data_IF_366045041360
#
_entry.id   IF_366045041360
#
_cell.length_a   1.000
_cell.length_b   1.000
_cell.length_c   1.000
_cell.angle_alpha   90.00
_cell.angle_beta   90.00
_cell.angle_gamma   90.00
#
_symmetry.space_group_name_H-M   'P 1'
#
loop_
_entity.id
_entity.type
_entity.pdbx_description
1 polymer ?
#
# COMPACT_ATOMS: atom_id res chain seq x y z
N UNK A 1 -22.37 -57.31 -68.63
CA UNK A 1 -23.54 -57.93 -67.55
C UNK A 1 -22.72 -57.98 -66.37
N UNK A 2 -23.36 -56.82 -65.38
CA UNK A 2 -23.01 -56.27 -64.45
C UNK A 2 -23.23 -57.00 -63.68
N UNK A 3 -22.14 -56.53 -61.80
CA UNK A 3 -22.28 -56.38 -60.79
C UNK A 3 -21.45 -55.72 -60.30
N UNK A 4 -22.10 -54.63 -59.71
CA UNK A 4 -21.19 -53.78 -58.65
C UNK A 4 -21.16 -54.39 -57.10
N UNK A 5 -20.08 -54.30 -56.41
CA UNK A 5 -20.45 -54.01 -55.12
C UNK A 5 -19.31 -52.94 -54.38
N UNK A 6 -20.43 -52.56 -53.57
CA UNK A 6 -20.21 -51.93 -52.21
C UNK A 6 -18.70 -51.53 -51.72
N UNK A 7 -18.63 -50.36 -50.94
CA UNK A 7 -17.63 -49.78 -50.26
C UNK A 7 -16.68 -50.44 -49.58
N UNK A 8 -15.48 -50.08 -48.92
CA UNK A 8 -15.35 -49.25 -47.44
C UNK A 8 -14.66 -48.41 -48.01
N UNK A 9 -14.48 -47.02 -47.57
CA UNK A 9 -14.08 -45.89 -46.71
C UNK A 9 -13.31 -45.88 -45.49
N UNK A 10 -12.03 -46.14 -45.61
CA UNK A 10 -12.01 -46.07 -43.75
C UNK A 10 -11.31 -44.74 -43.45
N UNK A 11 -12.13 -43.90 -42.75
CA UNK A 11 -12.00 -42.95 -42.22
C UNK A 11 -11.50 -43.41 -40.52
N UNK A 12 -9.73 -43.18 -41.07
CA UNK A 12 -8.92 -42.54 -39.38
C UNK A 12 -9.18 -41.84 -38.98
N UNK A 13 -10.47 -41.94 -37.71
CA UNK A 13 -10.52 -40.67 -37.12
C UNK A 13 -9.25 -40.62 -36.13
N UNK A 14 -8.68 -39.81 -36.70
CA UNK A 14 -7.51 -39.31 -35.35
C UNK A 14 -8.31 -38.61 -34.02
N UNK A 15 -8.47 -39.43 -32.72
CA UNK A 15 -8.73 -38.88 -31.31
C UNK A 15 -7.77 -38.44 -31.17
N UNK A 16 -7.46 -36.57 -31.55
CA UNK A 16 -6.61 -35.73 -30.63
C UNK A 16 -7.05 -35.54 -29.79
N UNK A 17 -6.49 -36.14 -28.80
CA UNK A 17 -6.74 -35.76 -26.94
C UNK A 17 -6.22 -34.67 -27.09
N UNK A 18 -7.01 -33.17 -27.30
CA UNK A 18 -6.81 -31.93 -26.91
C UNK A 18 -6.09 -32.00 -25.11
N UNK A 19 -5.08 -31.73 -24.85
CA UNK A 19 -4.90 -31.22 -23.50
C UNK A 19 -5.07 -30.26 -23.52
N UNK A 20 -6.24 -30.13 -22.35
CA UNK A 20 -6.45 -28.59 -22.10
C UNK A 20 -5.34 -28.27 -21.20
N UNK A 21 -4.96 -26.92 -21.78
CA UNK A 21 -3.98 -26.31 -20.78
C UNK A 21 -4.65 -26.18 -19.35
N UNK A 22 -4.55 -26.84 -18.42
CA UNK A 22 -4.72 -26.47 -17.02
C UNK A 22 -4.14 -25.13 -16.77
N UNK A 23 -5.28 -24.34 -15.89
CA UNK A 23 -4.88 -23.17 -15.81
C UNK A 23 -3.63 -22.93 -14.80
N UNK A 24 -2.57 -22.14 -15.75
CA UNK A 24 -1.43 -21.57 -15.34
C UNK A 24 -1.53 -21.24 -14.07
N UNK A 25 -0.54 -21.12 -13.10
CA UNK A 25 -0.61 -20.76 -11.73
C UNK A 25 -0.58 -19.32 -12.34
N UNK A 26 -1.97 -18.34 -12.41
CA UNK A 26 -1.07 -16.95 -12.45
C UNK A 26 -0.77 -16.87 -10.78
N UNK A 27 1.19 -16.57 -10.39
CA UNK A 27 0.86 -16.36 -9.30
C UNK A 27 2.51 -16.56 -8.82
N UNK A 28 3.45 -16.01 -10.02
CA UNK A 28 4.70 -15.88 -10.01
C UNK A 28 4.79 -14.46 -10.80
N UNK A 29 4.31 -13.41 -10.00
CA UNK A 29 4.58 -11.84 -11.04
C UNK A 29 5.99 -11.91 -11.09
N UNK A 30 6.34 -11.99 -12.16
CA UNK A 30 8.03 -11.63 -12.53
C UNK A 30 7.98 -10.28 -12.47
N UNK A 31 9.23 -10.11 -11.43
CA UNK A 31 9.95 -9.19 -10.79
C UNK A 31 10.15 -7.83 -12.15
N UNK A 32 9.72 -7.38 -13.12
CA UNK A 32 9.68 -6.63 -14.11
C UNK A 32 8.82 -5.34 -13.68
N UNK A 33 8.37 -5.16 -12.84
CA UNK A 33 7.51 -4.14 -12.70
C UNK A 33 8.22 -2.33 -12.39
N UNK A 34 9.66 -2.81 -11.79
CA UNK A 34 9.89 -1.27 -11.60
C UNK A 34 9.50 -1.27 -10.15
N UNK A 35 9.11 -2.00 -9.68
CA UNK A 35 7.96 -2.17 -7.78
C UNK A 35 9.05 -2.81 -6.82
N UNK A 36 10.24 -1.79 -6.16
CA UNK A 36 10.96 -2.69 -5.10
C UNK A 36 10.68 -2.30 -3.48
N UNK A 37 9.51 -2.11 -3.11
CA UNK A 37 8.81 -2.34 -1.86
C UNK A 37 9.79 -3.25 -0.85
N UNK A 38 10.17 -4.84 -1.20
CA UNK A 38 11.25 -5.33 -0.48
C UNK A 38 12.47 -4.63 0.30
N UNK A 39 12.87 -3.66 -0.08
CA UNK A 39 13.83 -2.92 0.75
C UNK A 39 13.20 -2.29 1.99
N UNK A 40 12.14 -2.17 2.66
CA UNK A 40 11.28 -1.52 3.14
C UNK A 40 10.35 -2.56 4.06
N UNK A 41 10.51 -3.31 3.82
CA UNK A 41 10.33 -4.54 5.00
C UNK A 41 11.11 -3.98 6.66
N UNK A 42 12.02 -3.66 6.61
CA UNK A 42 12.91 -3.08 7.75
C UNK A 42 13.38 -1.48 7.67
N UNK A 43 13.51 -0.88 8.09
CA UNK A 43 14.47 0.57 7.97
C UNK A 43 15.20 0.12 8.68
N UNK A 44 16.45 0.73 8.47
CA UNK A 44 17.33 0.56 9.14
C UNK A 44 17.44 1.28 10.80
N UNK A 45 18.36 1.25 12.00
CA UNK A 45 17.86 1.56 12.57
C UNK A 45 18.11 3.19 13.11
N UNK A 46 19.51 3.98 12.32
CA UNK A 46 19.57 5.29 11.85
C UNK A 46 17.92 5.78 11.46
N UNK A 47 17.23 5.38 10.87
CA UNK A 47 16.24 6.09 10.08
C UNK A 47 15.04 5.48 11.57
N UNK A 48 15.06 4.64 12.01
CA UNK A 48 13.88 4.79 13.39
C UNK A 48 14.36 5.73 13.98
N UNK A 49 16.10 5.50 14.56
CA UNK A 49 15.96 6.76 15.77
C UNK A 49 15.92 7.88 14.66
N UNK A 50 16.22 8.53 13.57
CA UNK A 50 15.80 9.69 13.29
C UNK A 50 14.16 10.24 13.75
N UNK A 51 13.11 9.26 12.88
CA UNK A 51 11.37 9.03 13.29
C UNK A 51 11.25 9.63 14.97
N UNK A 52 12.23 8.29 15.83
CA UNK A 52 12.36 8.68 16.83
C UNK A 52 12.56 9.60 17.29
N UNK A 53 13.11 10.59 17.42
CA UNK A 53 13.94 12.10 17.97
C UNK A 53 12.66 12.72 17.77
N UNK A 54 11.75 12.81 16.09
CA UNK A 54 11.00 13.97 15.57
C UNK A 54 9.62 13.46 16.59
N UNK A 55 9.43 12.24 17.05
CA UNK A 55 7.89 12.12 17.89
C UNK A 55 8.58 12.17 19.11
N UNK A 56 9.59 12.11 19.64
CA UNK A 56 9.73 12.75 20.67
C UNK A 56 9.80 13.76 21.12
N UNK A 57 10.56 14.65 20.25
CA UNK A 57 10.25 15.84 20.37
C UNK A 57 8.94 16.99 20.04
N UNK A 58 8.14 16.02 19.37
CA UNK A 58 7.20 17.02 18.99
C UNK A 58 5.99 16.19 20.65
N UNK A 59 6.40 15.65 21.06
CA UNK A 59 5.31 14.86 22.46
C UNK A 59 5.62 15.87 23.55
N UNK A 60 7.31 16.56 23.71
CA UNK A 60 7.75 17.59 24.34
C UNK A 60 6.76 18.63 24.04
N UNK A 61 6.45 18.65 22.96
CA UNK A 61 6.04 20.28 22.12
C UNK A 61 4.82 20.19 22.83
N UNK A 62 3.97 19.22 22.55
CA UNK A 62 2.67 19.05 23.34
C UNK A 62 2.51 19.15 24.52
N UNK A 63 2.30 20.14 25.13
CA UNK A 63 1.77 21.06 26.42
C UNK A 63 0.39 20.87 26.68
N UNK A 64 0.15 20.00 27.93
CA UNK A 64 -0.72 19.45 28.76
C UNK A 64 -2.60 19.67 28.35
N UNK A 65 -3.05 20.61 27.03
CA UNK A 65 -4.09 21.10 26.24
C UNK A 65 -4.60 19.48 25.78
N UNK A 66 -5.59 19.37 26.06
CA UNK A 66 -6.49 17.82 24.99
C UNK A 66 -6.80 18.28 23.80
N UNK A 67 -5.34 17.35 22.94
CA UNK A 67 -5.10 17.36 21.33
C UNK A 67 -5.99 16.40 20.72
N UNK A 68 -7.13 16.37 21.42
CA UNK A 68 -8.20 15.18 21.60
C UNK A 68 -8.52 15.13 19.57
N UNK A 69 -8.40 14.58 18.86
CA UNK A 69 -9.19 14.55 17.29
C UNK A 69 -10.06 13.65 17.38
N UNK A 70 -11.52 14.18 17.25
CA UNK A 70 -12.43 13.47 17.24
C UNK A 70 -13.37 13.83 15.88
N UNK A 71 -13.95 12.46 15.55
CA UNK A 71 -13.51 11.46 15.35
C UNK A 71 -11.66 10.85 15.02
N UNK A 72 -10.82 9.73 15.39
CA UNK A 72 -9.38 10.15 15.14
C UNK A 72 -9.38 9.40 13.23
N UNK A 73 -8.37 10.26 13.32
CA UNK A 73 -8.02 9.97 11.96
C UNK A 73 -8.03 9.17 11.51
N UNK A 74 -6.79 7.96 12.40
CA UNK A 74 -6.48 6.74 12.19
C UNK A 74 -7.03 5.86 13.02
N UNK A 75 -8.06 5.40 13.15
CA UNK A 75 -8.64 4.49 13.99
C UNK A 75 -7.96 2.80 14.19
N UNK A 76 -7.72 2.93 15.52
CA UNK A 76 -7.06 1.59 15.89
C UNK A 76 -7.92 0.20 15.12
N UNK A 77 -8.45 0.25 14.86
CA UNK A 77 -9.19 -1.02 14.20
C UNK A 77 -9.04 -0.79 12.70
N UNK A 78 -8.35 0.33 12.49
CA UNK A 78 -7.72 0.36 10.79
C UNK A 78 -6.31 -0.60 10.82
N UNK A 79 -6.49 -1.59 9.54
CA UNK A 79 -5.41 -2.67 9.53
C UNK A 79 -5.30 -2.80 7.72
N UNK A 80 -4.12 -2.64 7.41
CA UNK A 80 -4.11 -3.14 5.90
C UNK A 80 -4.21 -4.48 5.60
N UNK A 81 -4.14 -5.69 6.58
CA UNK A 81 -4.45 -7.16 6.13
C UNK A 81 -6.07 -7.51 6.08
N UNK A 82 -6.62 -6.74 6.47
CA UNK A 82 -8.48 -6.51 6.80
C UNK A 82 -8.21 -6.07 4.74
N UNK A 83 -7.82 -5.68 3.94
CA UNK A 83 -7.76 -5.25 2.54
C UNK A 83 -6.98 -6.50 1.83
N UNK A 84 -7.83 -6.65 0.31
CA UNK A 84 -7.20 -7.84 -0.75
C UNK A 84 -5.58 -6.81 -0.53
N UNK A 85 -4.38 -8.08 -1.25
CA UNK A 85 -2.89 -7.56 -1.35
C UNK A 85 -2.90 -6.29 -2.23
N UNK A 86 -3.46 -6.60 -3.49
CA UNK A 86 -3.40 -5.42 -4.59
C UNK A 86 -4.31 -4.16 -3.86
N UNK A 87 -5.18 -3.69 -2.80
CA UNK A 87 -5.14 -2.88 -2.13
C UNK A 87 -4.76 -2.22 -1.30
N UNK A 88 -4.07 -2.84 -0.48
CA UNK A 88 -3.02 -2.60 0.41
C UNK A 88 -1.90 -1.21 -0.17
N UNK A 89 -0.99 -1.81 -1.17
CA UNK A 89 -0.61 0.05 -1.02
C UNK A 89 -1.41 1.01 -2.04
N UNK A 90 -2.31 0.91 -2.21
CA UNK A 90 -3.10 1.85 -2.52
C UNK A 90 -3.83 2.71 -1.12
N UNK A 91 -4.07 1.71 -0.22
CA UNK A 91 -3.99 2.36 1.11
C UNK A 91 -2.85 3.22 1.81
N UNK A 92 -2.02 2.53 2.12
CA UNK A 92 -1.13 3.17 2.39
C UNK A 92 -0.64 4.06 1.53
N UNK A 93 -0.50 4.56 0.23
CA UNK A 93 0.09 5.36 -0.34
C UNK A 93 -0.63 6.77 0.12
N UNK A 94 -1.84 6.64 -0.03
CA UNK A 94 -3.15 7.77 0.31
C UNK A 94 -3.00 8.06 1.94
N UNK A 95 -2.48 7.18 2.64
CA UNK A 95 -2.13 7.33 4.24
C UNK A 95 -0.57 7.89 4.39
N UNK A 96 0.04 7.75 3.40
CA UNK A 96 2.04 8.38 3.47
C UNK A 96 1.83 9.81 2.80
N UNK A 97 1.00 9.81 1.68
CA UNK A 97 0.81 11.06 1.48
C UNK A 97 -0.09 12.34 2.08
N UNK A 98 -1.00 11.84 2.94
CA UNK A 98 -1.14 12.40 4.20
C UNK A 98 -0.42 13.20 4.80
N UNK A 99 0.43 12.09 5.28
CA UNK A 99 1.42 11.84 6.10
C UNK A 99 2.26 12.81 6.09
N UNK A 100 3.24 12.76 4.89
CA UNK A 100 3.99 13.72 4.66
C UNK A 100 3.59 15.00 4.17
N UNK A 101 2.41 15.58 3.49
CA UNK A 101 2.05 17.02 3.23
C UNK A 101 2.01 17.43 4.84
N UNK A 102 1.04 16.53 5.83
CA UNK A 102 1.50 16.81 7.25
C UNK A 102 2.86 17.26 7.79
N UNK A 103 3.50 16.54 7.67
CA UNK A 103 5.15 16.93 8.12
C UNK A 103 5.94 17.97 7.62
N UNK A 104 5.41 18.19 6.33
CA UNK A 104 6.14 19.32 5.80
C UNK A 104 5.53 20.72 6.06
N UNK A 105 4.41 20.64 6.53
CA UNK A 105 4.20 22.15 7.24
C UNK A 105 4.65 22.24 8.71
N UNK A 106 4.89 21.01 8.76
CA UNK A 106 5.66 21.09 10.61
C UNK A 106 7.16 21.48 10.72
N UNK A 107 7.55 21.03 9.30
CA UNK A 107 9.25 21.52 9.07
C UNK A 107 9.54 22.94 8.81
N UNK A 108 7.98 23.60 8.44
CA UNK A 108 8.34 24.98 8.51
C UNK A 108 8.47 26.14 10.30
N UNK A 109 8.16 24.82 10.94
CA UNK A 109 8.60 24.76 12.53
C UNK A 109 9.75 24.65 13.07
N UNK A 110 9.69 24.71 14.57
CA UNK A 110 10.90 24.40 15.03
C UNK A 110 11.11 23.16 15.12
N UNK A 111 10.51 21.76 14.27
CA UNK A 111 10.82 20.49 13.95
C UNK A 111 11.61 20.53 12.39
N UNK A 112 11.62 21.67 11.98
CA UNK A 112 12.22 21.92 10.72
C UNK A 112 13.77 20.85 10.80
N UNK A 113 14.43 21.43 10.90
CA UNK A 113 15.98 20.16 10.80
C UNK A 113 16.08 19.01 11.58
N UNK A 114 15.02 18.87 12.53
CA UNK A 114 14.69 17.62 13.13
C UNK A 114 13.94 16.26 12.10
N UNK A 115 13.36 17.20 11.55
CA UNK A 115 12.28 16.55 10.37
C UNK A 115 12.90 16.20 8.86
N UNK A 116 13.59 16.59 8.67
CA UNK A 116 15.06 16.81 7.50
C UNK A 116 15.13 15.21 6.81
N UNK A 117 15.76 14.41 7.67
CA UNK A 117 16.22 12.95 7.41
C UNK A 117 14.72 12.23 7.32
N UNK A 118 13.66 12.46 8.70
CA UNK A 118 12.18 11.18 8.76
C UNK A 118 11.57 12.12 7.24
N UNK A 119 11.95 13.09 6.67
CA UNK A 119 10.90 13.59 5.02
C UNK A 119 11.53 13.15 3.95
N UNK A 120 13.11 13.32 4.28
CA UNK A 120 13.89 12.29 3.21
C UNK A 120 13.47 10.95 2.79
N UNK A 121 13.70 10.35 3.75
CA UNK A 121 13.16 9.03 3.65
C UNK A 121 12.03 8.12 3.44
N UNK A 122 10.70 9.09 4.21
CA UNK A 122 9.25 9.14 3.76
C UNK A 122 9.06 9.40 2.56
N UNK A 123 9.74 10.54 1.65
CA UNK A 123 10.34 10.91 0.70
C UNK A 123 10.07 9.69 -0.74
N UNK A 124 11.31 8.84 -0.52
CA UNK A 124 12.33 7.69 -0.96
C UNK A 124 11.17 6.86 -1.00
N UNK A 125 10.18 6.21 0.34
CA UNK A 125 9.43 5.61 0.29
C UNK A 125 8.11 5.65 -0.54
N UNK A 126 8.16 7.41 -0.28
CA UNK A 126 6.71 7.19 -0.95
C UNK A 126 6.66 7.46 -2.85
N UNK A 127 7.45 7.41 -3.43
CA UNK A 127 8.49 7.61 -4.69
C UNK A 127 8.21 6.09 -5.14
N UNK A 128 8.63 5.03 -4.48
CA UNK A 128 8.82 3.76 -4.77
C UNK A 128 7.54 3.37 -4.92
N UNK A 129 6.35 3.42 -3.71
CA UNK A 129 5.04 3.03 -3.56
C UNK A 129 4.13 3.50 -4.62
N UNK A 130 4.51 4.86 -4.96
CA UNK A 130 3.81 5.41 -6.42
C UNK A 130 3.94 4.73 -7.85
N UNK A 131 4.93 4.25 -7.62
CA UNK A 131 5.46 3.80 -8.84
C UNK A 131 4.87 2.35 -8.65
N UNK A 132 4.81 1.56 -7.64
CA UNK A 132 4.07 0.26 -7.61
C UNK A 132 2.57 0.41 -7.64
N UNK A 133 1.67 1.64 -7.01
CA UNK A 133 0.60 1.87 -7.24
C UNK A 133 0.15 1.76 -9.29
N UNK A 134 0.95 2.50 -9.87
CA UNK A 134 1.29 2.86 -11.24
C UNK A 134 0.89 1.53 -11.95
N UNK A 135 2.41 0.84 -11.65
CA UNK A 135 2.18 -0.30 -11.92
C UNK A 135 1.29 -1.31 -12.41
N UNK A 136 0.34 -1.58 -11.28
CA UNK A 136 -0.56 -2.39 -10.98
C UNK A 136 -1.48 -2.37 -12.29
N UNK A 137 -2.26 -3.28 -13.06
CA UNK A 137 -3.06 -2.96 -14.26
C UNK A 137 -3.91 -2.15 -13.78
N UNK A 138 -4.48 -1.29 -15.10
CA UNK A 138 -5.81 -0.81 -14.76
C UNK A 138 -7.09 -1.78 -14.56
N UNK A 139 -6.89 -2.97 -13.59
CA UNK A 139 -8.27 -3.46 -13.24
C UNK A 139 -9.12 -2.12 -13.11
N UNK A 140 -10.20 -2.25 -13.58
CA UNK A 140 -11.46 -1.13 -13.63
C UNK A 140 -12.23 -1.61 -12.50
N UNK A 141 -11.36 -1.90 -11.26
CA UNK A 141 -11.77 -2.10 -9.85
C UNK A 141 -11.61 -0.97 -8.97
N UNK A 142 -12.70 0.23 -9.25
CA UNK A 142 -13.30 1.13 -8.17
C UNK A 142 -13.14 1.01 -7.12
N UNK A 143 -12.35 1.54 -6.19
CA UNK A 143 -12.02 0.75 -4.81
C UNK A 143 -13.46 0.91 -4.09
N UNK A 144 -13.75 -0.14 -3.66
CA UNK A 144 -15.09 -0.61 -3.14
C UNK A 144 -14.85 -0.26 -1.47
N UNK A 145 -16.43 -0.88 -0.65
CA UNK A 145 -15.87 -1.26 0.61
C UNK A 145 -15.20 -0.37 1.12
N UNK A 146 -14.12 -1.18 2.14
CA UNK A 146 -13.49 -0.42 3.77
C UNK A 146 -12.08 0.52 2.84
N UNK A 147 -11.95 0.44 2.00
CA UNK A 147 -10.83 1.07 0.96
C UNK A 147 -11.44 2.29 0.66
N UNK A 148 -12.76 2.62 0.38
CA UNK A 148 -13.51 3.26 -0.46
C UNK A 148 -13.59 4.21 0.87
N UNK A 149 -14.40 3.73 1.63
CA UNK A 149 -14.49 4.20 2.98
C UNK A 149 -13.28 4.82 3.51
N UNK A 150 -11.82 4.42 3.50
CA UNK A 150 -10.88 4.97 4.13
C UNK A 150 -10.06 6.05 3.30
N UNK A 151 -10.34 5.99 2.35
CA UNK A 151 -9.66 6.86 1.03
C UNK A 151 -10.58 8.43 1.56
N UNK A 152 -12.00 7.92 1.49
CA UNK A 152 -12.92 9.37 1.66
C UNK A 152 -12.05 9.94 3.36
N UNK A 153 -12.05 8.98 3.54
CA UNK A 153 -11.62 9.91 5.50
C UNK A 153 -11.09 10.33 5.36
N UNK A 154 -9.20 10.66 4.69
CA UNK A 154 -8.27 10.81 4.50
C UNK A 154 -8.34 12.04 3.48
N UNK A 155 -9.16 11.92 2.27
CA UNK A 155 -9.50 13.66 1.85
C UNK A 155 -10.25 14.48 2.76
N UNK A 156 -11.38 13.91 3.59
CA UNK A 156 -11.58 14.44 4.65
C UNK A 156 -10.91 15.20 5.52
N UNK A 157 -9.74 14.91 5.71
CA UNK A 157 -8.60 14.92 6.99
C UNK A 157 -8.69 16.19 6.78
N UNK A 158 -7.68 17.47 5.95
CA UNK A 158 -7.39 18.76 5.77
C UNK A 158 -9.02 19.63 6.33
N UNK A 159 -10.14 18.85 6.37
CA UNK A 159 -10.83 19.96 6.96
C UNK A 159 -11.01 19.87 8.28
N UNK A 160 -9.91 19.04 9.49
CA UNK A 160 -10.08 19.13 10.54
C UNK A 160 -8.59 20.04 11.15
N UNK A 161 -8.78 20.35 12.70
CA UNK A 161 -7.56 21.38 12.77
C UNK A 161 -6.38 21.71 12.88
N UNK A 162 -5.55 21.91 12.25
CA UNK A 162 -3.91 21.81 11.60
C UNK A 162 -3.57 20.73 13.03
N UNK A 163 -3.73 21.20 14.37
CA UNK A 163 -3.01 20.32 15.98
C UNK A 163 -3.49 19.18 15.68
N UNK A 164 -5.07 18.65 15.45
CA UNK A 164 -5.08 17.34 15.15
C UNK A 164 -4.14 16.75 14.49
N UNK A 165 -4.54 17.26 12.90
CA UNK A 165 -3.60 16.25 11.94
C UNK A 165 -2.13 15.98 12.15
N UNK A 166 -1.26 17.30 12.95
CA UNK A 166 -0.23 17.26 13.24
C UNK A 166 0.02 15.97 14.02
N UNK A 167 -1.25 15.90 15.29
CA UNK A 167 -0.93 14.92 16.11
C UNK A 167 -1.26 13.55 15.87
N UNK A 168 -2.37 13.25 15.19
CA UNK A 168 -2.77 11.89 14.65
C UNK A 168 -1.94 11.34 13.58
N UNK A 169 -1.18 12.36 12.77
CA UNK A 169 0.22 11.47 11.94
C UNK A 169 0.99 11.54 12.67
N UNK A 170 1.40 11.77 13.71
CA UNK A 170 2.85 12.00 14.66
C UNK A 170 2.56 10.78 15.22
N UNK A 171 1.52 10.75 16.31
CA UNK A 171 1.06 9.06 17.09
C UNK A 171 0.62 8.00 16.09
N UNK A 172 0.59 8.36 14.63
CA UNK A 172 -0.04 7.29 13.72
C UNK A 172 1.75 6.50 13.44
N UNK A 173 2.70 7.65 12.91
CA UNK A 173 4.37 7.21 12.43
C UNK A 173 4.78 5.51 12.32
N UNK A 174 4.99 5.22 13.63
CA UNK A 174 5.58 3.93 14.04
C UNK A 174 4.29 2.65 13.57
N UNK A 175 3.38 3.20 13.63
CA UNK A 175 1.88 2.41 12.80
C UNK A 175 2.20 2.16 11.42
N UNK A 176 2.38 3.38 10.98
CA UNK A 176 2.55 3.30 9.27
C UNK A 176 4.06 3.03 9.08
N UNK A 177 5.21 3.02 9.67
CA UNK A 177 6.85 2.49 9.13
C UNK A 177 6.79 0.90 9.75
N UNK A 178 6.17 0.63 11.04
CA UNK A 178 7.00 -0.54 10.58
C UNK A 178 6.03 -1.59 10.60
N UNK A 179 4.70 -1.63 10.78
CA UNK A 179 3.63 -2.59 10.56
C UNK A 179 2.66 -2.32 9.34
N UNK A 180 2.71 -0.98 8.97
CA UNK A 180 1.60 -1.16 7.39
C UNK A 180 2.66 -1.24 6.15
N UNK A 181 3.93 -0.78 6.57
CA UNK A 181 4.98 -0.32 5.06
C UNK A 181 5.22 -2.01 5.41
N UNK A 182 4.99 -2.45 6.58
CA UNK A 182 6.30 -3.85 6.29
C UNK A 182 5.04 -5.17 5.83
N UNK A 183 3.79 -4.86 5.85
CA UNK A 183 2.72 -5.27 5.34
C UNK A 183 2.38 -5.10 4.18
N UNK A 184 2.78 -4.00 3.16
CA UNK A 184 2.74 -3.60 1.84
C UNK A 184 4.01 -4.66 1.29
N UNK A 185 5.10 -4.38 1.79
CA UNK A 185 6.50 -5.05 1.43
C UNK A 185 6.70 -6.36 1.21
N UNK A 186 5.80 -7.10 2.41
CA UNK A 186 5.51 -8.55 2.58
C UNK A 186 4.84 -9.07 1.58
N UNK A 187 4.04 -8.25 0.63
CA UNK A 187 2.58 -8.63 -0.20
C UNK A 187 2.23 -9.57 0.49
N UNK A 188 2.06 -10.84 -0.22
CA UNK A 188 0.92 -11.86 0.36
C UNK A 188 1.52 -12.72 1.65
N UNK A 189 2.50 -12.37 1.82
CA UNK A 189 3.33 -13.19 3.33
C UNK A 189 3.00 -12.09 4.65
N UNK A 190 1.96 -11.15 4.32
CA UNK A 190 1.62 -10.45 5.57
C UNK A 190 -0.28 -11.27 5.67
N UNK A 191 -0.25 -11.95 6.94
CA UNK A 191 -1.50 -12.53 7.26
C UNK A 191 -1.58 -11.66 8.74
#
# INVERSE_FOLDING_TARGET
MAVGCLLVLMIMVLTRAGAVPGPKPLGVLPDERGCHLAQFQFLSPQELQAFRRAKDTFEESLSLKAWSCRPRLFPRTWDLQQLPVWERPVALEAELALTLKVLETMADSSLGGILDQPLHTLRHIHSELQACVEAQPPAGLRPRGRLQHWLHRLHEAPKKSLRCLEASVMFNLFRLLTRDLKCVASGDLCV
#
